data_IF_618693275695
#
_entry.id   IF_618693275695
#
_cell.length_a   1.000
_cell.length_b   1.000
_cell.length_c   1.000
_cell.angle_alpha   90.00
_cell.angle_beta   90.00
_cell.angle_gamma   90.00
#
_symmetry.space_group_name_H-M   'P 1'
#
loop_
_entity.id
_entity.type
_entity.pdbx_description
1 polymer ?
#
# COMPACT_ATOMS: atom_id res chain seq x y z
N UNK A 1 41.32 20.10 -32.46
CA UNK A 1 40.63 20.11 -32.05
C UNK A 1 39.29 19.71 -32.02
N UNK A 2 39.08 18.51 -31.87
CA UNK A 2 37.85 17.87 -32.00
C UNK A 2 36.55 18.66 -31.47
N UNK A 3 35.81 19.01 -31.78
CA UNK A 3 34.88 19.94 -30.61
C UNK A 3 33.39 18.52 -30.56
N UNK A 4 33.47 17.71 -29.46
CA UNK A 4 32.47 16.68 -28.84
C UNK A 4 31.14 17.11 -29.11
N UNK A 5 30.02 17.21 -30.71
CA UNK A 5 28.96 17.22 -30.34
C UNK A 5 28.16 17.18 -29.02
N UNK A 6 27.51 17.82 -28.02
CA UNK A 6 26.77 17.29 -26.87
C UNK A 6 25.35 16.50 -27.73
N UNK A 7 25.50 16.15 -27.98
CA UNK A 7 24.26 15.24 -28.62
C UNK A 7 22.82 14.75 -27.64
N UNK A 8 21.88 15.07 -27.59
CA UNK A 8 20.81 14.66 -26.74
C UNK A 8 20.47 13.12 -27.62
N UNK A 9 20.48 12.15 -26.95
CA UNK A 9 20.06 10.93 -26.92
C UNK A 9 18.41 10.87 -27.68
N UNK A 10 17.47 11.38 -26.74
CA UNK A 10 16.11 11.32 -27.67
C UNK A 10 15.69 13.07 -27.65
N UNK A 11 14.60 13.05 -28.56
CA UNK A 11 14.57 14.58 -28.89
C UNK A 11 12.79 14.70 -28.68
N UNK A 12 12.65 16.09 -28.43
CA UNK A 12 11.36 16.95 -28.40
C UNK A 12 10.41 15.87 -29.43
N UNK A 13 8.96 15.92 -28.82
CA UNK A 13 7.89 15.49 -29.49
C UNK A 13 8.44 13.09 -29.38
N UNK A 14 9.37 13.00 -29.07
CA UNK A 14 9.73 11.45 -29.32
C UNK A 14 8.68 10.52 -27.80
N UNK A 15 8.51 9.63 -28.42
CA UNK A 15 7.60 8.47 -27.70
C UNK A 15 8.63 7.60 -26.82
N UNK A 16 9.22 7.88 -25.62
CA UNK A 16 9.28 6.58 -25.13
C UNK A 16 9.40 6.11 -23.96
N UNK A 17 10.09 5.16 -22.91
CA UNK A 17 9.85 4.46 -22.15
C UNK A 17 10.61 5.10 -20.65
N UNK A 18 10.13 5.46 -20.06
CA UNK A 18 10.37 5.98 -18.88
C UNK A 18 10.05 5.36 -17.45
N UNK A 19 11.30 5.53 -16.56
CA UNK A 19 11.09 4.58 -15.05
C UNK A 19 9.98 5.67 -14.26
N UNK A 20 9.21 5.51 -13.11
CA UNK A 20 8.90 5.94 -12.54
C UNK A 20 8.97 4.64 -11.28
N UNK A 21 9.06 4.65 -10.22
CA UNK A 21 9.60 3.64 -9.80
C UNK A 21 10.50 2.84 -10.38
N UNK A 22 10.12 1.14 -9.80
CA UNK A 22 10.44 0.20 -10.07
C UNK A 22 9.93 -0.12 -11.72
N UNK A 23 8.68 0.62 -12.10
CA UNK A 23 8.53 0.39 -13.46
C UNK A 23 8.67 1.42 -14.60
N UNK A 24 9.10 0.91 -16.14
CA UNK A 24 8.47 1.65 -17.14
C UNK A 24 7.35 1.75 -17.41
N UNK A 25 7.34 2.88 -18.24
CA UNK A 25 5.77 3.35 -18.32
C UNK A 25 5.88 4.31 -19.77
N UNK A 26 4.38 4.17 -20.51
CA UNK A 26 4.94 4.44 -21.88
C UNK A 26 4.75 6.39 -21.84
N UNK A 27 5.74 7.03 -22.42
CA UNK A 27 6.30 8.77 -22.14
C UNK A 27 6.14 9.49 -23.31
N UNK A 28 6.08 10.77 -23.61
CA UNK A 28 6.66 11.32 -24.17
C UNK A 28 7.29 12.80 -24.06
N UNK A 29 8.48 12.58 -25.11
CA UNK A 29 9.42 14.04 -24.50
C UNK A 29 8.54 15.15 -24.93
N UNK A 30 8.58 16.58 -24.16
CA UNK A 30 7.81 17.38 -24.00
C UNK A 30 9.50 18.60 -24.25
N UNK A 31 10.17 18.30 -23.69
CA UNK A 31 11.30 19.10 -24.26
C UNK A 31 12.73 18.77 -23.62
N UNK A 32 13.76 18.69 -24.19
CA UNK A 32 14.71 18.48 -24.06
C UNK A 32 16.11 19.30 -23.94
N UNK A 33 16.82 19.94 -22.99
CA UNK A 33 18.16 19.97 -22.42
C UNK A 33 19.01 19.87 -22.32
N UNK A 34 20.31 20.38 -22.18
CA UNK A 34 22.19 20.09 -21.83
C UNK A 34 22.04 21.13 -20.68
N UNK A 35 22.34 20.65 -19.47
CA UNK A 35 22.76 21.64 -18.43
C UNK A 35 23.86 21.38 -18.10
N UNK A 36 24.30 22.39 -17.67
CA UNK A 36 25.65 23.06 -17.79
C UNK A 36 26.28 23.20 -16.31
N UNK A 37 27.55 23.19 -15.99
CA UNK A 37 28.00 22.99 -14.36
C UNK A 37 28.07 24.62 -14.13
N UNK A 38 27.99 25.85 -15.14
CA UNK A 38 27.59 27.03 -14.17
C UNK A 38 26.29 27.38 -14.23
N UNK A 39 24.95 27.07 -14.30
CA UNK A 39 24.07 27.09 -14.10
C UNK A 39 23.37 27.06 -12.79
N UNK A 40 23.52 27.86 -11.89
CA UNK A 40 23.76 27.91 -10.29
C UNK A 40 22.38 26.92 -10.04
N UNK A 41 21.61 27.22 -10.13
CA UNK A 41 20.16 26.68 -9.85
C UNK A 41 20.26 25.53 -9.77
N UNK A 42 20.78 24.73 -10.97
CA UNK A 42 20.29 23.06 -10.88
C UNK A 42 21.73 22.50 -10.85
N UNK A 43 21.62 21.36 -9.82
CA UNK A 43 22.59 20.39 -8.99
C UNK A 43 23.15 19.11 -10.16
N UNK A 44 22.34 18.83 -11.63
CA UNK A 44 22.83 18.11 -12.11
C UNK A 44 23.41 18.45 -13.34
N UNK A 45 24.45 17.99 -14.10
CA UNK A 45 24.91 18.15 -15.44
C UNK A 45 25.25 16.84 -16.29
N UNK A 46 23.99 17.76 -17.59
CA UNK A 46 24.19 16.25 -18.86
C UNK A 46 22.91 16.48 -19.42
N UNK A 47 22.51 15.44 -20.29
CA UNK A 47 21.00 15.83 -20.77
C UNK A 47 19.86 15.47 -19.84
N UNK A 48 18.79 16.66 -19.73
CA UNK A 48 17.46 16.38 -19.27
C UNK A 48 16.54 16.44 -19.90
N UNK A 49 15.77 15.88 -19.26
CA UNK A 49 14.27 15.31 -20.70
C UNK A 49 12.64 16.05 -19.29
N UNK A 50 11.88 16.46 -20.40
CA UNK A 50 10.81 16.90 -20.00
C UNK A 50 9.80 15.66 -20.24
N UNK A 51 9.44 15.69 -19.69
CA UNK A 51 8.27 14.07 -20.09
C UNK A 51 7.13 13.82 -19.41
N UNK A 52 6.29 13.80 -20.50
CA UNK A 52 4.17 13.57 -19.98
C UNK A 52 4.49 12.03 -20.44
N UNK A 53 3.85 11.53 -18.77
CA UNK A 53 3.25 10.20 -18.90
C UNK A 53 1.93 10.10 -19.68
N UNK A 54 1.88 8.87 -20.29
CA UNK A 54 0.27 8.93 -21.03
C UNK A 54 -0.83 8.06 -20.56
N UNK A 55 -1.22 9.05 -20.68
CA UNK A 55 -2.78 8.92 -19.31
C UNK A 55 -2.84 9.38 -17.68
N UNK A 56 -1.46 10.12 -17.95
CA UNK A 56 -1.46 10.74 -16.68
C UNK A 56 -1.82 12.00 -16.66
N UNK A 57 -2.01 12.82 -15.42
CA UNK A 57 -2.19 13.99 -15.46
C UNK A 57 -0.61 14.72 -15.79
N UNK A 58 -1.07 16.08 -16.06
CA UNK A 58 0.10 16.88 -16.34
C UNK A 58 0.59 17.63 -15.09
N UNK A 59 0.31 17.39 -14.03
CA UNK A 59 0.67 17.49 -12.35
C UNK A 59 1.91 16.60 -12.23
N UNK A 60 1.80 15.83 -13.22
CA UNK A 60 3.14 14.17 -12.96
C UNK A 60 4.27 14.45 -13.77
N UNK A 61 3.99 15.54 -15.11
CA UNK A 61 5.42 15.81 -16.00
C UNK A 61 6.76 16.45 -15.30
N UNK A 62 7.38 15.79 -15.27
CA UNK A 62 8.93 15.71 -14.30
C UNK A 62 10.01 15.93 -15.76
N UNK A 63 11.58 16.68 -15.17
CA UNK A 63 12.38 16.44 -15.64
C UNK A 63 13.14 15.12 -15.24
N UNK A 64 13.95 14.86 -16.21
CA UNK A 64 14.58 13.06 -16.08
C UNK A 64 15.70 13.00 -16.46
N UNK A 65 16.87 12.72 -15.96
CA UNK A 65 18.03 12.26 -16.40
C UNK A 65 17.76 11.22 -17.67
N UNK A 66 18.57 11.23 -18.21
CA UNK A 66 19.14 9.84 -19.16
C UNK A 66 19.49 8.46 -18.62
N UNK A 67 19.21 8.45 -17.09
CA UNK A 67 19.42 6.99 -17.05
C UNK A 67 17.64 6.57 -16.84
N UNK A 68 16.81 7.35 -16.60
CA UNK A 68 15.41 7.29 -16.61
C UNK A 68 14.66 6.79 -17.95
N UNK A 69 15.00 7.41 -18.63
CA UNK A 69 14.62 7.49 -19.86
C UNK A 69 15.11 6.16 -21.03
N UNK A 70 14.64 5.63 -21.82
CA UNK A 70 14.88 3.92 -22.61
C UNK A 70 14.20 4.53 -23.99
N UNK A 71 14.73 4.04 -25.16
CA UNK A 71 13.80 4.21 -27.16
C UNK A 71 12.84 3.49 -26.77
N UNK A 72 11.57 3.57 -27.16
CA UNK A 72 10.17 2.71 -27.65
C UNK A 72 11.35 2.02 -28.52
N UNK A 73 11.88 0.59 -28.37
CA UNK A 73 12.18 -0.70 -29.01
C UNK A 73 11.26 -1.99 -28.16
N UNK A 74 11.82 -2.79 -29.13
CA UNK A 74 11.07 -4.12 -28.60
C UNK A 74 11.54 -4.69 -27.41
N UNK A 75 13.42 -4.87 -27.52
CA UNK A 75 13.98 -4.74 -26.17
C UNK A 75 13.73 -4.16 -24.69
N UNK A 76 13.48 -2.63 -24.97
CA UNK A 76 12.74 -1.94 -23.69
C UNK A 76 11.46 -2.24 -23.46
N UNK A 77 10.87 -3.02 -24.50
CA UNK A 77 9.13 -3.12 -24.29
C UNK A 77 9.04 -4.49 -23.55
N UNK A 78 10.00 -5.50 -23.68
CA UNK A 78 10.13 -6.96 -23.17
C UNK A 78 10.96 -6.31 -21.70
N UNK A 79 11.44 -5.64 -21.95
CA UNK A 79 11.88 -5.04 -20.33
C UNK A 79 10.86 -4.65 -19.72
N UNK A 80 10.46 -3.62 -19.72
CA UNK A 80 9.09 -3.53 -19.32
C UNK A 80 7.89 -4.81 -19.27
N UNK A 81 7.57 -5.48 -19.93
CA UNK A 81 6.92 -6.84 -19.46
C UNK A 81 7.64 -7.96 -18.77
N UNK A 82 8.79 -7.96 -18.56
CA UNK A 82 9.70 -8.81 -17.19
C UNK A 82 9.64 -7.76 -15.98
N UNK A 83 9.73 -6.92 -16.22
CA UNK A 83 10.00 -5.86 -14.50
C UNK A 83 8.03 -6.03 -13.80
N UNK A 84 7.12 -5.76 -14.93
CA UNK A 84 5.77 -6.24 -14.40
C UNK A 84 5.35 -7.69 -14.14
N UNK A 85 6.02 -8.76 -14.58
CA UNK A 85 5.58 -9.80 -14.44
C UNK A 85 6.85 -10.55 -13.16
N UNK A 86 8.02 -9.94 -12.79
CA UNK A 86 8.77 -9.90 -11.96
C UNK A 86 8.30 -10.01 -10.83
N UNK A 87 7.53 -8.31 -10.53
CA UNK A 87 6.67 -7.83 -9.03
C UNK A 87 5.37 -8.65 -9.19
N UNK A 88 5.08 -9.54 -10.29
CA UNK A 88 3.93 -10.63 -9.53
C UNK A 88 3.90 -11.36 -9.26
N UNK A 89 5.35 -12.41 -9.68
CA UNK A 89 6.13 -13.38 -9.17
C UNK A 89 6.21 -13.55 -8.07
N UNK A 90 6.83 -12.01 -7.44
CA UNK A 90 7.77 -11.83 -6.23
C UNK A 90 6.37 -12.23 -5.66
N UNK A 91 5.37 -11.12 -5.49
CA UNK A 91 4.34 -11.61 -4.60
C UNK A 91 3.65 -12.93 -4.26
N UNK A 92 4.21 -13.30 -5.29
CA UNK A 92 3.38 -15.12 -5.08
C UNK A 92 4.30 -15.99 -4.66
N UNK A 93 5.62 -15.51 -4.33
CA UNK A 93 6.73 -16.72 -3.64
C UNK A 93 6.71 -15.95 -2.52
N UNK A 94 5.93 -14.90 -1.85
CA UNK A 94 5.47 -14.59 -0.55
C UNK A 94 4.90 -15.13 0.54
N UNK A 95 4.04 -15.83 -0.43
CA UNK A 95 3.25 -16.98 0.41
C UNK A 95 3.78 -18.63 0.66
N UNK A 96 4.94 -19.08 0.80
CA UNK A 96 5.45 -20.16 0.84
C UNK A 96 6.62 -20.23 1.37
N UNK A 97 6.96 -19.58 2.41
CA UNK A 97 7.96 -20.11 3.14
C UNK A 97 8.18 -20.15 4.85
N UNK A 98 8.29 -21.38 4.85
CA UNK A 98 7.85 -21.60 6.50
C UNK A 98 7.28 -22.74 6.61
N UNK A 99 7.93 -23.94 7.66
CA UNK A 99 9.54 -24.48 8.30
C UNK A 99 10.05 -25.72 7.74
N UNK A 100 11.18 -25.60 8.40
CA UNK A 100 12.32 -27.11 8.01
C UNK A 100 12.10 -28.06 8.65
N UNK A 101 12.14 -28.95 7.69
CA UNK A 101 12.80 -30.50 7.67
C UNK A 101 13.57 -30.64 9.59
N UNK A 102 13.47 -32.10 9.84
CA UNK A 102 14.22 -33.42 10.32
C UNK A 102 13.62 -35.02 10.30
N UNK A 103 14.40 -35.37 9.47
CA UNK A 103 14.42 -36.72 9.43
C UNK A 103 13.18 -38.43 9.88
N UNK A 104 13.58 -39.40 9.14
CA UNK A 104 13.30 -40.61 9.15
C UNK A 104 13.41 -41.87 10.49
N UNK A 105 13.01 -42.73 10.63
CA UNK A 105 12.62 -44.24 9.82
C UNK A 105 11.08 -44.97 10.54
N UNK A 106 11.05 -46.13 10.35
CA UNK A 106 10.41 -46.71 8.42
C UNK A 106 9.06 -47.69 8.58
N UNK A 107 9.08 -48.27 7.57
CA UNK A 107 8.13 -49.68 7.55
C UNK A 107 6.66 -49.90 8.27
N UNK A 108 5.86 -50.56 6.99
CA UNK A 108 4.74 -51.04 7.59
C UNK A 108 4.92 -53.19 7.46
N UNK A 109 3.67 -53.76 7.62
CA UNK A 109 2.79 -53.70 7.89
C UNK A 109 1.22 -54.09 8.84
N UNK A 110 0.34 -54.16 9.40
CA UNK A 110 -0.93 -54.81 9.55
C UNK A 110 -1.77 -54.18 10.34
N UNK A 111 -3.21 -54.71 10.75
CA UNK A 111 -4.48 -55.98 9.69
C UNK A 111 -5.42 -55.59 10.45
N UNK A 112 -6.58 -55.83 10.13
CA UNK A 112 -8.05 -56.36 10.66
C UNK A 112 -8.78 -55.49 11.20
N UNK A 113 -10.19 -55.20 11.13
CA UNK A 113 -11.09 -54.37 12.13
C UNK A 113 -11.77 -53.98 11.87
N UNK A 114 -12.75 -55.00 11.55
CA UNK A 114 -14.43 -55.24 10.84
C UNK A 114 -15.56 -54.49 11.40
N UNK A 115 -16.04 -54.17 10.08
CA UNK A 115 -18.31 -53.77 10.82
C UNK A 115 -18.92 -53.10 11.48
N UNK A 116 -19.66 -52.19 10.87
CA UNK A 116 -20.94 -51.68 10.93
C UNK A 116 -22.17 -52.49 12.04
N UNK A 117 -22.89 -51.35 12.46
CA UNK A 117 -24.79 -51.47 12.38
C UNK A 117 -25.07 -50.12 13.46
N UNK A 118 -26.42 -49.62 12.68
CA UNK A 118 -27.52 -49.95 11.95
C UNK A 118 -28.52 -49.24 11.54
N UNK A 119 -28.98 -49.82 10.24
CA UNK A 119 -30.55 -49.62 10.01
C UNK A 119 -31.57 -47.85 9.94
N UNK A 120 -32.13 -47.02 9.92
CA UNK A 120 -33.44 -47.71 9.09
C UNK A 120 -34.02 -46.55 7.57
N UNK A 121 -34.60 -47.22 6.68
CA UNK A 121 -34.73 -46.52 5.13
C UNK A 121 -36.66 -46.42 5.63
N UNK A 122 -37.31 -45.25 5.01
CA UNK A 122 -38.34 -44.89 4.29
C UNK A 122 -38.61 -43.85 3.89
N UNK A 123 -38.19 -43.54 2.07
CA UNK A 123 -39.04 -44.12 1.13
C UNK A 123 -40.87 -43.25 1.36
N UNK A 124 -41.36 -42.54 0.27
CA UNK A 124 -41.66 -42.27 -1.30
C UNK A 124 -42.24 -41.44 -1.61
N UNK A 125 -41.80 -40.74 -3.16
CA UNK A 125 -42.49 -40.41 -4.14
C UNK A 125 -44.20 -40.10 -3.99
N UNK A 126 -44.48 -38.96 -4.62
CA UNK A 126 -44.62 -39.19 -6.32
C UNK A 126 -45.74 -37.83 -6.81
N UNK A 127 -45.10 -37.65 -8.53
CA UNK A 127 -45.21 -37.20 -9.54
C UNK A 127 -46.58 -36.02 -9.33
N UNK A 128 -47.28 -35.16 -10.47
CA UNK A 128 -47.39 -35.07 -12.21
C UNK A 128 -47.31 -33.91 -12.55
N UNK A 129 -47.43 -33.97 -14.03
CA UNK A 129 -48.00 -33.27 -15.16
C UNK A 129 -47.67 -31.94 -15.30
N UNK A 130 -47.46 -31.33 -17.16
CA UNK A 130 -47.60 -31.64 -18.06
C UNK A 130 -47.56 -30.79 -19.83
N UNK A 131 -46.76 -30.96 -20.03
CA UNK A 131 -46.66 -30.67 -21.27
C UNK A 131 -47.30 -29.26 -22.15
N UNK A 132 -46.62 -28.63 -23.24
CA UNK A 132 -46.76 -27.62 -23.98
C UNK A 132 -45.91 -27.61 -25.47
N UNK A 133 -46.59 -27.48 -26.61
CA UNK A 133 -46.01 -27.43 -27.86
C UNK A 133 -46.04 -26.63 -28.75
N UNK A 134 -45.14 -26.52 -29.92
CA UNK A 134 -45.34 -26.14 -31.52
C UNK A 134 -45.06 -24.89 -32.03
N UNK A 135 -44.63 -24.81 -32.88
CA UNK A 135 -43.63 -25.43 -34.48
C UNK A 135 -43.36 -24.05 -35.19
N UNK A 136 -41.92 -24.90 -35.88
CA UNK A 136 -41.57 -24.60 -37.37
C UNK A 136 -41.65 -23.12 -38.34
N UNK A 137 -40.93 -22.90 -38.88
CA UNK A 137 -40.36 -23.12 -39.64
C UNK A 137 -39.11 -22.43 -40.37
N UNK A 138 -37.73 -23.19 -41.15
CA UNK A 138 -37.43 -22.50 -42.41
C UNK A 138 -36.48 -21.52 -42.60
N UNK A 139 -35.54 -21.42 -43.43
CA UNK A 139 -34.87 -22.17 -44.17
C UNK A 139 -33.54 -21.45 -44.56
N UNK A 140 -32.28 -22.44 -45.13
CA UNK A 140 -31.75 -22.64 -45.84
C UNK A 140 -30.16 -21.65 -45.66
N UNK A 141 -28.72 -22.06 -46.46
CA UNK A 141 -27.70 -23.09 -46.22
C UNK A 141 -26.57 -22.50 -46.32
N UNK A 142 -25.32 -22.99 -46.59
CA UNK A 142 -24.08 -23.50 -47.32
C UNK A 142 -22.79 -23.03 -46.64
N UNK A 143 -21.92 -24.26 -46.69
CA UNK A 143 -20.81 -24.44 -46.52
C UNK A 143 -19.78 -24.16 -45.67
N UNK A 144 -19.20 -25.47 -45.59
CA UNK A 144 -17.79 -25.62 -45.28
C UNK A 144 -16.41 -25.26 -44.16
N UNK A 145 -17.09 -26.39 -42.78
CA UNK A 145 -15.60 -27.28 -42.73
C UNK A 145 -14.73 -26.69 -42.34
N UNK A 146 -14.12 -26.68 -40.92
CA UNK A 146 -13.03 -26.99 -40.45
C UNK A 146 -12.73 -27.74 -39.59
N UNK A 147 -12.31 -28.78 -38.91
CA UNK A 147 -12.41 -29.73 -37.68
C UNK A 147 -11.36 -28.65 -36.87
N UNK A 148 -11.67 -28.90 -35.88
CA UNK A 148 -11.20 -29.46 -34.33
C UNK A 148 -11.68 -29.15 -33.42
N UNK A 149 -12.69 -30.39 -32.89
CA UNK A 149 -12.71 -30.75 -30.96
C UNK A 149 -11.78 -30.55 -29.97
N UNK A 150 -11.59 -30.31 -29.35
CA UNK A 150 -11.00 -29.87 -28.13
C UNK A 150 -11.83 -29.12 -26.65
N UNK A 151 -12.88 -29.61 -25.90
CA UNK A 151 -13.31 -29.17 -24.66
C UNK A 151 -12.06 -29.57 -23.77
N UNK A 152 -11.32 -28.02 -23.57
CA UNK A 152 -10.99 -28.51 -21.82
C UNK A 152 -12.05 -27.06 -21.24
N UNK A 153 -12.56 -27.12 -19.82
CA UNK A 153 -13.29 -25.99 -19.27
C UNK A 153 -13.12 -24.94 -19.32
N UNK A 154 -13.82 -23.90 -19.24
CA UNK A 154 -13.70 -22.55 -18.99
C UNK A 154 -13.63 -23.50 -17.34
N UNK A 155 -12.25 -23.10 -16.88
CA UNK A 155 -12.15 -22.69 -15.38
C UNK A 155 -12.79 -21.58 -15.00
N UNK A 156 -13.48 -21.80 -14.41
CA UNK A 156 -14.15 -20.27 -13.66
C UNK A 156 -12.94 -20.01 -12.71
N UNK A 157 -11.89 -19.78 -13.20
CA UNK A 157 -10.93 -19.02 -12.14
C UNK A 157 -11.46 -18.05 -11.46
N UNK A 158 -11.50 -18.77 -10.19
CA UNK A 158 -11.50 -18.31 -8.94
C UNK A 158 -12.09 -16.65 -8.91
N UNK A 159 -13.23 -16.76 -8.63
CA UNK A 159 -14.20 -15.45 -7.38
C UNK A 159 -13.12 -15.33 -6.63
N UNK A 160 -12.22 -14.60 -6.63
CA UNK A 160 -10.88 -14.61 -6.14
C UNK A 160 -11.17 -13.61 -4.71
N UNK A 161 -12.13 -14.14 -3.73
CA UNK A 161 -13.04 -13.81 -2.78
C UNK A 161 -12.46 -12.03 -2.64
N UNK A 162 -13.60 -11.09 -3.17
CA UNK A 162 -13.20 -9.43 -3.59
C UNK A 162 -12.87 -9.21 -1.67
N UNK A 163 -11.31 -9.42 -1.53
CA UNK A 163 -10.79 -8.40 0.39
C UNK A 163 -11.62 -7.69 0.14
N UNK A 164 -12.53 -7.48 0.94
CA UNK A 164 -13.06 -6.23 1.43
C UNK A 164 -12.25 -5.07 1.62
N UNK A 165 -12.36 -4.30 0.63
CA UNK A 165 -11.50 -3.28 0.17
C UNK A 165 -11.64 -2.14 1.95
N UNK A 166 -10.54 -2.26 2.50
CA UNK A 166 -11.01 -1.48 3.67
C UNK A 166 -10.24 0.25 3.25
N UNK A 167 -11.05 0.94 3.01
CA UNK A 167 -10.88 2.13 2.45
C UNK A 167 -11.12 3.30 3.99
N UNK A 168 -10.10 3.59 4.10
CA UNK A 168 -9.97 5.27 5.25
C UNK A 168 -10.15 6.50 4.27
N UNK A 169 -11.23 7.32 4.87
CA UNK A 169 -11.52 8.74 4.24
C UNK A 169 -11.10 10.01 5.28
N UNK A 170 -9.69 10.14 4.80
CA UNK A 170 -8.62 11.04 5.68
C UNK A 170 -9.35 12.75 5.10
N UNK A 171 -10.31 13.36 6.67
CA UNK A 171 -10.60 14.73 6.25
C UNK A 171 -9.68 15.73 5.48
N UNK A 172 -10.08 16.28 4.83
CA UNK A 172 -9.56 17.53 4.04
C UNK A 172 -8.45 18.18 5.23
N UNK A 173 -8.93 18.71 6.20
CA UNK A 173 -8.01 19.55 7.11
C UNK A 173 -6.96 18.62 7.46
N UNK A 174 -6.89 17.49 7.67
CA UNK A 174 -5.89 16.25 7.70
C UNK A 174 -4.77 16.27 6.78
N UNK A 175 -5.24 16.13 5.50
CA UNK A 175 -4.73 16.20 4.35
C UNK A 175 -3.44 17.71 4.33
N UNK A 176 -4.33 18.84 4.49
CA UNK A 176 -3.66 19.85 4.57
C UNK A 176 -2.67 19.50 5.72
N UNK A 177 -2.44 19.27 6.90
CA UNK A 177 -1.54 19.09 7.81
C UNK A 177 -0.68 17.87 7.42
N UNK A 178 -0.81 16.90 6.78
CA UNK A 178 0.16 15.63 5.77
C UNK A 178 0.93 16.33 5.02
N UNK A 179 0.45 17.68 4.05
CA UNK A 179 1.23 18.08 3.51
C UNK A 179 2.40 19.44 3.99
N UNK A 180 2.06 19.84 4.68
CA UNK A 180 2.62 20.57 5.80
C UNK A 180 3.97 20.07 6.46
N UNK A 181 3.49 18.47 7.28
CA UNK A 181 4.95 18.02 7.57
C UNK A 181 5.73 17.84 6.57
N UNK A 182 4.91 17.25 5.54
CA UNK A 182 6.00 16.11 4.40
C UNK A 182 6.64 17.62 4.15
N UNK A 183 6.17 18.99 3.56
CA UNK A 183 6.99 20.10 3.58
C UNK A 183 7.80 20.79 4.21
N UNK A 184 7.91 20.73 5.64
CA UNK A 184 8.72 20.88 6.68
C UNK A 184 10.13 19.82 6.58
N UNK A 185 9.70 18.44 6.52
CA UNK A 185 10.39 17.69 6.95
C UNK A 185 11.44 17.67 5.52
N UNK A 186 10.99 17.12 4.33
CA UNK A 186 11.45 16.55 3.04
C UNK A 186 12.16 17.92 2.36
N UNK A 187 11.51 19.25 2.43
CA UNK A 187 12.05 20.63 1.72
C UNK A 187 13.10 21.23 2.77
N UNK A 188 12.48 21.65 4.00
CA UNK A 188 12.75 22.73 4.68
C UNK A 188 13.87 22.19 5.61
N UNK A 189 13.66 20.90 5.92
CA UNK A 189 14.80 20.10 6.69
C UNK A 189 14.74 20.50 8.28
N UNK A 190 13.33 20.67 8.77
CA UNK A 190 13.20 21.08 9.65
C UNK A 190 13.06 19.30 10.41
N UNK A 191 12.55 19.38 12.23
CA UNK A 191 12.47 18.07 12.42
C UNK A 191 11.27 18.35 13.42
N UNK A 192 10.73 17.25 13.71
CA UNK A 192 9.69 17.40 15.41
C UNK A 192 10.68 17.15 16.40
N UNK A 193 10.46 18.46 17.41
CA UNK A 193 11.09 18.11 18.71
C UNK A 193 10.00 16.80 19.55
N UNK A 194 11.16 16.34 19.89
CA UNK A 194 11.17 14.69 20.68
C UNK A 194 11.79 14.76 21.94
N UNK A 195 11.05 14.92 23.11
CA UNK A 195 10.16 13.88 23.03
C UNK A 195 8.55 15.08 22.78
N UNK A 196 7.48 14.72 21.89
CA UNK A 196 6.44 15.06 21.92
C UNK A 196 5.36 15.72 23.01
N UNK A 197 4.82 16.68 23.86
CA UNK A 197 3.19 16.59 24.23
C UNK A 197 2.19 16.99 23.49
N UNK A 198 1.20 16.45 23.59
CA UNK A 198 0.83 15.42 23.45
C UNK A 198 1.71 14.38 23.44
N UNK A 199 2.12 12.86 23.68
CA UNK A 199 2.14 11.90 22.73
C UNK A 199 0.84 11.16 22.27
N UNK A 200 1.38 10.31 21.50
CA UNK A 200 0.67 9.64 20.77
C UNK A 200 -0.21 8.69 21.84
N UNK A 201 0.49 8.03 22.82
CA UNK A 201 0.13 7.39 24.24
C UNK A 201 -1.24 8.09 24.78
N UNK A 202 -0.66 9.56 25.15
CA UNK A 202 -1.75 10.38 25.43
C UNK A 202 -2.74 10.68 24.85
N UNK A 203 -2.43 10.90 23.66
CA UNK A 203 -3.46 11.66 22.61
C UNK A 203 -4.28 10.21 22.91
N UNK A 204 -4.02 9.11 22.54
CA UNK A 204 -5.12 7.66 22.84
C UNK A 204 -5.49 7.47 24.09
N UNK A 205 -5.23 7.91 24.96
CA UNK A 205 -5.72 8.18 26.69
C UNK A 205 -6.88 9.34 26.23
N UNK A 206 -6.47 10.56 25.94
CA UNK A 206 -8.01 11.49 25.91
C UNK A 206 -8.28 11.19 24.56
N UNK A 207 -8.64 10.52 23.63
CA UNK A 207 -9.25 10.21 22.90
C UNK A 207 -10.37 9.28 23.76
N UNK A 208 -9.59 7.98 24.27
CA UNK A 208 -10.67 7.08 25.02
C UNK A 208 -11.50 7.95 26.20
N UNK A 209 -10.82 8.92 26.92
CA UNK A 209 -11.66 9.62 27.75
C UNK A 209 -12.96 10.17 26.80
N UNK A 210 -12.37 11.14 25.69
CA UNK A 210 -13.78 11.72 25.10
C UNK A 210 -14.32 10.64 24.66
N UNK A 211 -14.10 9.37 24.17
CA UNK A 211 -15.35 8.62 23.79
C UNK A 211 -16.41 8.41 25.39
N UNK A 212 -15.64 8.19 26.13
CA UNK A 212 -16.16 8.04 27.54
C UNK A 212 -17.23 8.97 27.84
N UNK A 213 -16.97 10.13 27.94
CA UNK A 213 -17.70 11.42 27.91
C UNK A 213 -18.89 11.24 26.97
N UNK A 214 -18.41 10.91 26.27
CA UNK A 214 -19.44 11.06 24.50
C UNK A 214 -20.40 10.19 24.48
N UNK A 215 -20.55 9.47 25.09
CA UNK A 215 -21.43 8.15 25.17
C UNK A 215 -22.35 8.12 25.42
N UNK A 216 -23.49 7.98 24.91
CA UNK A 216 -24.73 7.47 25.78
C UNK A 216 -24.30 6.62 26.14
N UNK A 217 -25.29 6.73 27.70
CA UNK A 217 -24.94 6.05 29.02
C UNK A 217 -25.76 4.43 28.36
N UNK A 218 -26.28 4.53 27.35
CA UNK A 218 -27.00 2.83 26.47
C UNK A 218 -25.36 1.94 25.78
N UNK A 219 -24.77 2.44 25.60
CA UNK A 219 -23.88 1.63 24.68
C UNK A 219 -23.13 0.47 25.63
N UNK A 220 -23.49 -0.47 24.85
CA UNK A 220 -23.06 -2.25 25.48
C UNK A 220 -21.68 -1.73 26.30
N UNK A 221 -21.08 -2.69 27.34
CA UNK A 221 -19.94 -3.11 27.66
C UNK A 221 -19.17 -3.54 26.45
N UNK A 222 -19.76 -4.54 25.86
CA UNK A 222 -18.82 -5.29 24.39
C UNK A 222 -18.59 -3.52 23.92
N UNK A 223 -19.14 -2.75 23.53
CA UNK A 223 -18.53 -1.62 22.45
C UNK A 223 -16.84 -1.27 23.53
N UNK A 224 -17.39 -1.44 24.87
CA UNK A 224 -15.90 -0.77 25.45
C UNK A 224 -14.56 -0.86 25.60
N UNK A 225 -15.03 -2.87 25.15
CA UNK A 225 -14.01 -3.72 25.05
C UNK A 225 -13.73 -4.12 23.77
N UNK A 226 -14.40 -3.72 22.48
CA UNK A 226 -13.88 -3.60 21.34
C UNK A 226 -13.18 -2.24 21.21
N UNK A 227 -13.57 -1.46 21.74
CA UNK A 227 -12.81 0.13 21.63
C UNK A 227 -10.92 -0.03 22.44
N UNK A 228 -11.22 -0.48 23.59
CA UNK A 228 -10.26 -0.49 24.40
C UNK A 228 -8.83 -1.92 23.47
N UNK A 229 -9.80 -2.68 22.89
CA UNK A 229 -8.77 -3.61 21.74
C UNK A 229 -8.20 -2.97 20.76
N UNK A 230 -8.99 -1.88 20.31
CA UNK A 230 -8.67 -1.29 19.06
C UNK A 230 -7.66 -0.22 19.59
N UNK A 231 -7.56 0.44 20.38
CA UNK A 231 -6.61 1.20 21.00
C UNK A 231 -5.59 0.88 21.05
N UNK A 232 -5.25 -0.40 21.56
CA UNK A 232 -4.31 -1.45 22.21
C UNK A 232 -3.49 -1.67 21.13
N UNK A 233 -4.43 -2.48 20.28
CA UNK A 233 -4.04 -2.33 18.64
C UNK A 233 -3.14 -1.31 17.91
N UNK A 234 -4.02 -0.29 18.10
CA UNK A 234 -3.10 1.21 17.18
C UNK A 234 -2.04 1.29 17.85
N UNK A 235 -1.68 1.21 19.34
CA UNK A 235 -0.23 1.58 20.01
C UNK A 235 0.49 0.60 19.91
N UNK A 236 0.23 -0.51 19.05
CA UNK A 236 1.17 -1.56 19.23
C UNK A 236 1.35 -1.60 17.51
N UNK A 237 0.41 -1.29 16.70
CA UNK A 237 1.23 -1.25 15.21
C UNK A 237 1.73 0.39 15.27
N UNK A 238 1.15 1.23 15.63
CA UNK A 238 2.18 2.53 15.87
C UNK A 238 3.79 2.51 16.55
N UNK A 239 3.70 1.70 17.27
CA UNK A 239 5.49 0.91 17.63
C UNK A 239 6.15 0.37 16.50
N UNK A 240 5.40 -0.64 16.04
CA UNK A 240 5.96 -1.60 14.92
C UNK A 240 6.04 -0.67 13.72
N UNK A 241 5.56 -0.40 13.16
CA UNK A 241 4.91 0.62 11.86
C UNK A 241 6.21 1.90 12.02
N UNK A 242 6.45 2.53 13.33
CA UNK A 242 7.25 3.84 13.21
C UNK A 242 8.38 3.60 12.38
N UNK A 243 9.37 2.50 12.86
CA UNK A 243 10.80 2.67 12.53
C UNK A 243 10.77 1.76 10.74
N UNK A 244 9.58 1.26 10.64
CA UNK A 244 9.81 0.95 9.49
C UNK A 244 9.31 1.92 7.96
N UNK A 245 7.56 2.15 8.27
CA UNK A 245 7.41 2.87 7.15
C UNK A 245 6.69 4.65 7.73
N UNK A 246 6.85 4.59 8.59
CA UNK A 246 6.15 5.91 9.22
C UNK A 246 7.29 7.31 8.97
N UNK A 247 8.57 6.73 8.93
CA UNK A 247 9.42 8.10 9.57
C UNK A 247 10.03 8.55 7.91
N UNK A 248 10.25 9.67 7.37
CA UNK A 248 10.92 10.33 6.25
C UNK A 248 12.44 9.41 6.68
N UNK A 249 13.08 9.78 5.57
CA UNK A 249 15.01 9.65 5.20
C UNK A 249 15.44 10.45 6.00
N UNK A 250 15.05 11.36 6.52
CA UNK A 250 15.70 13.08 7.14
C UNK A 250 15.65 12.26 8.63
N UNK A 251 14.50 11.95 9.02
CA UNK A 251 13.81 11.41 10.24
C UNK A 251 14.64 10.08 11.04
N UNK A 252 15.23 9.50 10.40
CA UNK A 252 16.52 7.85 10.27
C UNK A 252 17.40 8.23 11.19
N UNK A 253 17.93 9.66 11.44
CA UNK A 253 19.00 9.88 12.32
C UNK A 253 18.24 9.70 13.60
N UNK A 254 17.41 10.77 13.73
CA UNK A 254 16.74 11.30 15.00
C UNK A 254 15.98 9.91 15.75
N UNK A 255 15.61 9.11 15.12
CA UNK A 255 15.19 7.53 15.72
C UNK A 255 15.88 7.12 16.17
N UNK A 256 17.43 6.67 15.43
CA UNK A 256 18.42 5.64 15.63
C UNK A 256 19.10 6.33 17.26
N UNK A 257 18.92 7.87 17.30
CA UNK A 257 19.58 8.43 18.35
C UNK A 257 18.92 7.94 19.92
N UNK A 258 17.80 8.20 18.80
CA UNK A 258 16.31 7.96 20.09
C UNK A 258 16.35 6.39 20.57
N UNK A 259 16.67 5.50 19.95
CA UNK A 259 16.98 3.99 19.81
C UNK A 259 17.92 3.95 21.09
N UNK A 260 19.05 4.59 21.00
CA UNK A 260 20.11 4.30 21.98
C UNK A 260 20.18 5.07 23.47
N UNK A 261 19.11 6.46 23.09
CA UNK A 261 18.97 7.27 24.48
C UNK A 261 17.69 7.00 24.86
N UNK A 262 16.76 6.42 24.72
CA UNK A 262 15.58 5.74 25.27
C UNK A 262 15.34 4.11 24.74
N UNK A 263 16.14 3.47 25.40
CA UNK A 263 16.37 1.48 24.75
C UNK A 263 15.95 0.81 25.03
N UNK A 264 14.34 1.33 26.22
CA UNK A 264 13.26 0.78 26.87
C UNK A 264 11.98 1.70 26.58
N UNK A 265 11.84 2.79 26.39
CA UNK A 265 10.84 3.22 25.82
C UNK A 265 9.67 3.28 24.40
N UNK A 266 8.64 2.71 24.68
CA UNK A 266 7.68 3.14 23.33
C UNK A 266 8.06 4.31 22.85
N UNK A 267 7.75 3.66 21.83
CA UNK A 267 7.96 4.92 20.64
C UNK A 267 6.45 5.64 20.70
N UNK A 268 5.30 5.26 20.80
CA UNK A 268 3.71 5.69 21.49
C UNK A 268 4.15 6.75 22.31
N UNK A 269 5.38 6.38 23.02
CA UNK A 269 5.29 7.47 24.29
C UNK A 269 6.60 9.04 24.03
N UNK A 270 6.96 8.86 22.64
CA UNK A 270 8.31 9.67 22.35
C UNK A 270 7.18 10.65 21.13
N UNK A 271 6.80 10.13 20.04
CA UNK A 271 6.14 10.61 19.37
C UNK A 271 4.92 10.90 19.37
N UNK A 272 4.47 11.86 18.23
CA UNK A 272 2.79 12.87 18.70
C UNK A 272 2.28 12.69 17.22
N UNK A 273 1.26 13.22 16.96
CA UNK A 273 0.01 13.54 16.80
C UNK A 273 0.36 13.46 15.16
N UNK A 274 1.45 13.83 14.60
CA UNK A 274 2.08 14.04 12.86
C UNK A 274 2.53 12.64 12.98
N UNK A 275 3.31 11.81 13.40
CA UNK A 275 3.62 10.45 12.99
C UNK A 275 2.27 9.62 13.09
N UNK A 276 1.04 9.75 14.11
CA UNK A 276 0.39 8.75 14.08
C UNK A 276 -0.82 9.00 13.03
N UNK A 277 -0.67 10.58 12.58
CA UNK A 277 -1.62 10.69 11.42
C UNK A 277 -1.02 10.15 10.02
N UNK A 278 0.36 10.19 10.29
CA UNK A 278 0.88 9.10 8.93
C UNK A 278 0.64 7.29 8.82
N UNK A 279 0.53 7.10 10.21
CA UNK A 279 -0.21 5.55 10.23
C UNK A 279 -1.31 5.53 9.49
N UNK A 280 -2.66 6.29 10.21
CA UNK A 280 -3.69 6.43 9.48
C UNK A 280 -3.62 6.53 7.86
N UNK A 281 -2.52 6.99 7.42
CA UNK A 281 -2.67 6.78 5.45
C UNK A 281 -2.15 5.40 5.50
N UNK A 282 -1.04 5.17 6.16
CA UNK A 282 -0.38 3.62 5.88
C UNK A 282 -1.77 2.66 6.25
N UNK A 283 -1.75 2.58 7.23
CA UNK A 283 -3.13 1.36 7.97
C UNK A 283 -3.90 0.82 6.77
N UNK A 284 -4.56 1.31 5.81
CA UNK A 284 -5.40 0.86 4.31
C UNK A 284 -4.36 -0.76 3.58
N UNK A 285 -2.88 0.08 3.57
CA UNK A 285 -2.25 -1.19 3.01
C UNK A 285 -1.69 -1.91 3.88
N UNK A 286 -1.85 -1.79 5.64
CA UNK A 286 -1.51 -3.03 6.40
C UNK A 286 -2.58 -3.73 6.41
N UNK A 287 -4.18 -3.22 7.16
CA UNK A 287 -5.11 -3.98 7.28
C UNK A 287 -5.51 -4.77 5.77
N UNK A 288 -5.40 -4.58 4.88
CA UNK A 288 -5.42 -5.33 3.23
C UNK A 288 -4.59 -6.58 3.86
N UNK A 289 -3.70 -6.77 4.14
CA UNK A 289 -2.78 -8.13 4.45
C UNK A 289 -3.19 -8.92 5.44
N UNK A 290 -4.05 -8.24 6.63
CA UNK A 290 -4.71 -9.16 7.66
C UNK A 290 -5.79 -9.96 7.04
N UNK A 291 -6.21 -10.72 7.75
CA UNK A 291 -6.95 -12.09 7.44
C UNK A 291 -8.48 -11.86 8.13
N UNK A 292 -8.81 -10.65 8.38
CA UNK A 292 -10.31 -10.06 8.86
C UNK A 292 -11.28 -10.12 8.08
N UNK A 293 -12.92 -10.45 8.91
CA UNK A 293 -13.80 -10.68 8.19
C UNK A 293 -14.33 -8.81 7.75
N UNK A 294 -15.24 -9.03 7.61
CA UNK A 294 -16.36 -8.00 6.47
C UNK A 294 -16.48 -6.75 7.44
N UNK A 295 -17.57 -7.73 9.11
CA UNK A 295 -18.08 -6.72 9.69
C UNK A 295 -17.00 -6.35 10.88
N UNK A 296 -16.29 -7.20 10.96
CA UNK A 296 -14.92 -6.74 12.05
C UNK A 296 -13.95 -5.16 11.48
N UNK A 297 -14.10 -5.35 10.00
CA UNK A 297 -13.44 -4.46 9.05
C UNK A 297 -14.16 -2.91 9.32
N UNK A 298 -15.68 -3.11 9.28
CA UNK A 298 -16.60 -2.18 9.19
C UNK A 298 -16.44 -1.69 10.15
N UNK A 299 -16.29 -2.19 11.35
CA UNK A 299 -16.22 -1.86 12.91
C UNK A 299 -14.96 -1.13 13.09
N UNK A 300 -13.97 -1.46 12.61
CA UNK A 300 -12.85 -1.07 12.85
C UNK A 300 -12.44 0.50 11.94
N UNK A 301 -13.28 0.20 10.49
CA UNK A 301 -13.44 1.72 9.80
C UNK A 301 -14.51 2.87 10.24
N UNK A 302 -15.30 2.48 11.03
CA UNK A 302 -15.74 3.30 12.22
C UNK A 302 -15.37 4.45 13.40
N UNK A 303 -14.52 3.08 14.33
CA UNK A 303 -13.71 3.65 14.67
C UNK A 303 -12.36 4.62 14.48
N UNK A 304 -11.82 4.20 13.64
CA UNK A 304 -10.75 4.92 13.17
C UNK A 304 -10.98 6.36 12.15
N UNK A 305 -12.88 6.18 11.56
CA UNK A 305 -13.30 7.32 11.00
C UNK A 305 -13.39 8.13 12.32
N UNK A 306 -13.95 7.55 13.42
CA UNK A 306 -14.13 8.77 14.92
C UNK A 306 -13.03 9.37 15.41
N UNK A 307 -12.32 8.59 15.34
CA UNK A 307 -10.29 8.96 15.80
C UNK A 307 -9.88 10.58 14.83
N UNK A 308 -10.29 9.80 13.66
CA UNK A 308 -9.86 11.53 12.52
C UNK A 308 -10.71 12.11 13.16
N UNK A 309 -11.78 12.27 13.12
CA UNK A 309 -13.12 13.58 13.88
C UNK A 309 -12.80 13.84 14.78
N UNK A 310 -11.98 13.32 16.05
CA UNK A 310 -11.93 13.81 17.08
C UNK A 310 -10.35 14.69 16.95
N UNK A 311 -9.47 13.85 16.18
CA UNK A 311 -8.30 14.78 15.39
C UNK A 311 -8.31 16.33 15.00
N UNK A 312 -9.48 16.22 13.83
CA UNK A 312 -9.93 16.85 12.98
C UNK A 312 -10.57 18.42 13.93
N UNK A 313 -11.23 17.62 15.01
CA UNK A 313 -11.45 19.01 16.42
C UNK A 313 -10.71 19.71 16.95
N UNK A 314 -9.42 18.89 17.02
CA UNK A 314 -8.24 19.29 18.00
C UNK A 314 -7.20 19.91 17.00
N UNK A 315 -7.28 19.98 16.21
CA UNK A 315 -5.73 20.41 15.40
C UNK A 315 -5.03 21.57 15.64
N UNK A 316 -5.53 22.04 16.89
CA UNK A 316 -4.79 23.37 17.22
C UNK A 316 -4.22 23.35 18.10
N UNK A 317 -4.53 21.61 18.97
CA UNK A 317 -3.89 21.29 20.49
C UNK A 317 -3.22 20.15 20.39
N UNK A 318 -3.36 19.14 19.08
CA UNK A 318 -2.19 18.10 18.90
C UNK A 318 -1.14 18.31 18.07
N UNK A 319 -1.43 18.80 17.30
CA UNK A 319 -0.16 19.22 16.40
C UNK A 319 0.30 20.62 16.54
N UNK A 320 1.95 20.26 16.14
CA UNK A 320 2.56 21.38 16.55
C UNK A 320 2.83 22.09 15.53
N UNK A 321 3.26 23.76 15.45
CA UNK A 321 2.92 24.45 14.67
C UNK A 321 4.45 25.30 13.65
N UNK A 322 5.40 24.83 14.89
CA UNK A 322 6.91 24.85 14.66
C UNK A 322 7.44 23.94 14.65
N UNK A 323 8.51 23.67 13.86
CA UNK A 323 9.50 22.54 13.86
C UNK A 323 10.58 23.18 14.24
N UNK A 324 11.84 22.20 14.46
CA UNK A 324 13.43 22.44 15.38
C UNK A 324 14.30 22.54 13.99
N UNK A 325 14.41 23.47 14.11
CA UNK A 325 16.07 23.68 12.62
C UNK A 325 17.16 22.44 13.07
N UNK A 326 17.48 21.59 12.81
CA UNK A 326 18.72 20.96 13.40
C UNK A 326 19.57 21.51 13.13
N UNK A 327 21.00 20.65 13.91
CA UNK A 327 22.37 21.43 14.19
C UNK A 327 23.04 20.68 13.21
N UNK A 328 24.04 21.67 12.68
CA UNK A 328 25.00 21.47 11.12
C UNK A 328 25.24 19.90 11.55
N UNK A 329 25.37 19.50 12.33
CA UNK A 329 26.52 17.87 12.67
C UNK A 329 25.19 17.11 12.36
N UNK A 330 24.43 17.10 12.72
CA UNK A 330 22.73 16.39 12.16
C UNK A 330 22.52 16.39 10.83
N UNK A 331 22.90 17.61 9.94
CA UNK A 331 22.53 17.68 8.60
C UNK A 331 23.41 16.88 8.07
N UNK A 332 24.28 16.81 8.47
CA UNK A 332 25.49 16.01 7.54
C UNK A 332 25.74 14.84 7.56
N UNK A 333 25.35 13.72 8.75
CA UNK A 333 24.94 12.62 9.01
C UNK A 333 23.59 12.51 8.51
N UNK A 334 22.66 13.19 8.68
CA UNK A 334 21.42 12.85 7.81
C UNK A 334 21.31 12.97 6.47
N UNK A 335 22.18 13.38 5.91
CA UNK A 335 22.49 13.25 4.48
C UNK A 335 23.53 11.79 3.96
N UNK A 336 24.16 11.17 4.78
CA UNK A 336 24.83 10.15 4.58
C UNK A 336 24.03 9.16 4.65
N UNK A 337 22.75 8.74 5.29
CA UNK A 337 21.87 7.50 5.51
C UNK A 337 21.10 7.89 4.68
#
# INVERSE_FOLDING_TARGET
>A
MSSNSKALKHHQGERVLCFHGPFLYEAKVIKAEFWEKDDSDKLETGPHYFIHYKGWKQTWDEWVDDSRILKWNEENLSKQKSLKQAAFMSNKKKSTTGISVSTPPPNTPSGSGNTSISTRKSSSSSTSQQLGLKTKSLENDDSKNRKRSRDTPLEKDDDGSKRPEFRITVPNSLKVKLIDDWEQIAKEKLLVPLPRSPTVSQLIDQYSQYLVENADKRKSRKSEEIMNEILLGLKLYFDKALGTILLYRFERYQYQKILKDHPKTSMSDIYGAEHLLRLFVQLPSLVSQANMDEETLLILKDYINDFLKYMQKNIKTIFIERYETPTPSYVSVAKAI
#
